data_IF_019642082828
#
_entry.id   IF_019642082828
#
_cell.length_a   1.000
_cell.length_b   1.000
_cell.length_c   1.000
_cell.angle_alpha   90.00
_cell.angle_beta   90.00
_cell.angle_gamma   90.00
#
_symmetry.space_group_name_H-M   'P 1'
#
loop_
_entity.id
_entity.type
_entity.pdbx_description
1 polymer ?
#
# COMPACT_ATOMS: atom_id res chain seq x y z
N UNK A 1 -51.71 32.66 26.32
CA UNK A 1 -51.13 31.88 25.62
C UNK A 1 -50.78 30.98 24.77
N UNK A 2 -50.30 31.56 23.96
CA UNK A 2 -50.35 30.83 22.24
C UNK A 2 -49.02 30.37 21.55
N UNK A 3 -49.56 29.32 21.70
CA UNK A 3 -47.77 28.41 21.56
C UNK A 3 -48.14 28.50 19.64
N UNK A 4 -47.25 28.46 18.88
CA UNK A 4 -46.92 28.83 17.84
C UNK A 4 -46.15 27.20 17.48
N UNK A 5 -46.70 26.95 17.09
CA UNK A 5 -46.47 25.01 16.49
C UNK A 5 -44.95 25.80 14.99
N UNK A 6 -43.56 25.93 15.47
CA UNK A 6 -43.04 25.94 14.39
C UNK A 6 -42.55 24.39 13.58
N UNK A 7 -43.14 24.71 11.83
CA UNK A 7 -43.32 23.90 10.84
C UNK A 7 -42.17 23.54 10.10
N UNK A 8 -41.26 22.75 11.01
CA UNK A 8 -39.84 21.96 10.29
C UNK A 8 -40.19 21.66 8.73
N UNK A 9 -39.25 23.03 8.05
CA UNK A 9 -39.23 22.87 6.72
C UNK A 9 -38.06 21.30 6.46
N UNK A 10 -38.52 20.24 5.44
CA UNK A 10 -37.96 19.01 5.74
C UNK A 10 -36.95 19.54 4.82
N UNK A 11 -35.19 19.72 5.33
CA UNK A 11 -34.14 20.14 4.05
C UNK A 11 -34.18 18.51 3.13
N UNK A 12 -34.73 19.06 1.99
CA UNK A 12 -33.98 18.21 0.65
C UNK A 12 -32.74 18.49 0.46
N UNK A 13 -32.02 17.49 0.90
CA UNK A 13 -31.04 17.65 0.30
C UNK A 13 -30.76 17.76 -1.62
N UNK A 14 -29.98 17.72 -2.46
CA UNK A 14 -29.95 17.97 -3.54
C UNK A 14 -29.45 16.96 -3.80
N UNK A 15 -30.35 16.04 -4.89
CA UNK A 15 -30.12 14.90 -5.11
C UNK A 15 -28.59 14.64 -6.05
N UNK A 16 -27.67 13.85 -5.74
CA UNK A 16 -26.32 13.92 -6.84
C UNK A 16 -26.62 14.06 -8.08
N UNK A 17 -26.20 14.43 -8.92
CA UNK A 17 -26.41 14.63 -10.47
C UNK A 17 -25.76 13.03 -10.64
N UNK A 18 -26.83 12.70 -11.41
CA UNK A 18 -26.80 11.18 -12.14
C UNK A 18 -25.34 11.10 -12.60
N UNK A 19 -24.51 9.54 -12.50
CA UNK A 19 -23.23 9.22 -12.72
C UNK A 19 -23.06 9.21 -14.14
N UNK A 20 -22.03 10.12 -14.71
CA UNK A 20 -21.52 10.03 -15.95
C UNK A 20 -21.22 8.41 -16.80
N UNK A 21 -22.19 8.25 -18.19
CA UNK A 21 -22.13 6.79 -18.66
C UNK A 21 -20.33 6.19 -18.84
N UNK A 22 -20.69 5.21 -17.74
CA UNK A 22 -19.42 4.60 -18.15
C UNK A 22 -18.80 3.69 -19.83
N UNK A 23 -18.23 3.06 -20.27
CA UNK A 23 -17.66 2.58 -21.52
C UNK A 23 -19.01 1.08 -21.91
N UNK A 24 -18.95 0.43 -20.69
CA UNK A 24 -20.15 -0.60 -21.08
C UNK A 24 -21.25 -0.04 -20.63
N UNK A 25 -22.00 0.96 -19.99
CA UNK A 25 -23.41 1.98 -20.13
C UNK A 25 -23.32 2.55 -22.16
N UNK A 26 -22.44 2.74 -22.28
CA UNK A 26 -22.31 3.16 -23.83
C UNK A 26 -22.31 1.68 -25.15
N UNK A 27 -22.00 1.14 -24.80
CA UNK A 27 -21.32 -0.35 -25.35
C UNK A 27 -22.90 -0.98 -25.48
N UNK A 28 -23.57 -1.06 -23.98
CA UNK A 28 -24.66 -2.01 -23.94
C UNK A 28 -26.02 -1.33 -24.38
N UNK A 29 -25.84 0.39 -24.82
CA UNK A 29 -26.71 1.00 -25.20
C UNK A 29 -26.79 1.22 -26.56
N UNK A 30 -25.77 1.03 -27.13
CA UNK A 30 -25.19 0.87 -28.48
C UNK A 30 -25.63 -0.70 -29.28
N UNK A 31 -25.35 -1.32 -28.59
CA UNK A 31 -25.80 -2.67 -28.91
C UNK A 31 -27.67 -3.12 -28.59
N UNK A 32 -27.80 -2.74 -27.61
CA UNK A 32 -29.56 -2.48 -27.25
C UNK A 32 -30.10 -1.74 -29.13
N UNK A 33 -29.78 -0.51 -29.22
CA UNK A 33 -30.32 -0.48 -30.51
C UNK A 33 -30.09 -1.11 -31.83
N UNK A 34 -28.29 -1.40 -31.61
CA UNK A 34 -28.49 -2.32 -32.33
C UNK A 34 -29.43 -3.78 -33.06
N UNK A 35 -29.96 -4.66 -31.94
CA UNK A 35 -30.60 -5.31 -31.62
C UNK A 35 -32.30 -4.99 -32.11
N UNK A 36 -32.84 -3.47 -31.78
CA UNK A 36 -34.18 -3.32 -32.37
C UNK A 36 -34.07 -2.62 -33.40
N UNK A 37 -33.28 -2.10 -34.13
CA UNK A 37 -33.00 -1.71 -35.74
C UNK A 37 -32.80 -2.37 -36.09
N UNK A 38 -31.73 -3.13 -36.65
CA UNK A 38 -31.11 -3.36 -37.51
C UNK A 38 -32.06 -4.66 -37.58
N UNK A 39 -32.42 -4.98 -39.36
CA UNK A 39 -32.77 -5.92 -39.87
C UNK A 39 -31.87 -7.24 -39.93
N UNK A 40 -32.21 -8.28 -39.24
CA UNK A 40 -31.84 -9.61 -39.31
C UNK A 40 -30.85 -10.30 -40.74
N UNK A 41 -32.04 -9.98 -41.59
CA UNK A 41 -31.89 -10.59 -42.76
C UNK A 41 -30.74 -9.75 -43.80
N UNK A 42 -30.77 -8.49 -44.26
CA UNK A 42 -29.72 -7.23 -44.58
C UNK A 42 -28.93 -6.62 -43.38
N UNK A 43 -28.74 -6.37 -42.56
CA UNK A 43 -27.83 -5.92 -41.73
C UNK A 43 -28.46 -4.47 -41.80
N UNK A 44 -29.31 -4.04 -42.42
CA UNK A 44 -29.56 -2.26 -42.80
C UNK A 44 -29.93 -1.68 -41.19
N UNK A 45 -29.16 -0.67 -41.20
CA UNK A 45 -30.14 -0.04 -39.91
C UNK A 45 -31.10 1.08 -39.95
N UNK A 46 -32.20 1.26 -39.45
CA UNK A 46 -33.38 1.87 -39.60
C UNK A 46 -32.74 3.61 -39.70
N UNK A 47 -33.36 4.58 -40.63
CA UNK A 47 -32.69 5.99 -40.30
C UNK A 47 -32.81 6.74 -38.71
N UNK A 48 -33.98 6.30 -38.62
CA UNK A 48 -34.28 6.79 -36.70
C UNK A 48 -33.11 6.63 -36.01
N UNK A 49 -32.69 5.44 -36.27
CA UNK A 49 -31.38 5.41 -35.29
C UNK A 49 -30.09 5.27 -35.51
N UNK A 50 -29.83 5.88 -36.90
CA UNK A 50 -28.25 6.03 -37.02
C UNK A 50 -27.96 7.41 -36.67
N UNK A 51 -29.07 8.46 -36.18
CA UNK A 51 -28.64 9.75 -35.46
C UNK A 51 -28.23 9.45 -33.68
N UNK A 52 -28.89 8.58 -33.27
CA UNK A 52 -28.59 8.15 -31.90
C UNK A 52 -27.05 7.42 -31.71
N UNK A 53 -26.79 6.33 -32.52
CA UNK A 53 -25.94 5.83 -32.64
C UNK A 53 -24.59 6.37 -33.08
N UNK A 54 -24.44 7.71 -34.04
CA UNK A 54 -23.39 8.21 -34.01
C UNK A 54 -22.79 9.51 -32.68
N UNK A 55 -24.38 9.67 -32.17
CA UNK A 55 -24.25 10.86 -30.90
C UNK A 55 -23.13 9.04 -29.20
N UNK A 56 -23.77 8.23 -29.87
CA UNK A 56 -22.64 7.13 -28.80
C UNK A 56 -21.46 6.96 -29.26
N UNK A 57 -21.30 6.69 -30.26
CA UNK A 57 -19.82 6.89 -31.01
C UNK A 57 -19.27 7.93 -30.41
N UNK A 58 -19.56 9.54 -30.73
CA UNK A 58 -18.68 10.28 -30.06
C UNK A 58 -18.77 10.26 -28.73
N UNK A 59 -20.03 9.96 -27.79
CA UNK A 59 -19.21 9.67 -26.37
C UNK A 59 -18.47 8.73 -26.23
N UNK A 60 -18.45 7.92 -26.62
CA UNK A 60 -17.64 6.84 -26.93
C UNK A 60 -15.94 7.38 -26.76
N UNK A 61 -15.77 7.93 -28.05
CA UNK A 61 -14.40 8.44 -28.37
C UNK A 61 -13.91 9.66 -27.27
N UNK A 62 -15.21 10.56 -26.30
CA UNK A 62 -14.72 11.23 -25.56
C UNK A 62 -14.52 10.54 -24.39
N UNK A 63 -14.78 9.81 -24.03
CA UNK A 63 -14.48 8.36 -22.58
C UNK A 63 -12.96 8.03 -22.94
N UNK A 64 -12.87 7.52 -24.43
CA UNK A 64 -11.84 6.67 -24.50
C UNK A 64 -10.71 7.60 -24.77
N UNK A 65 -10.75 9.26 -25.11
CA UNK A 65 -9.45 10.06 -24.83
C UNK A 65 -9.62 10.65 -23.63
N UNK A 66 -10.95 11.09 -22.55
CA UNK A 66 -10.50 11.17 -21.04
C UNK A 66 -9.68 10.47 -20.48
N UNK A 67 -9.73 8.59 -20.74
CA UNK A 67 -9.09 7.82 -20.01
C UNK A 67 -7.23 8.16 -20.65
N UNK A 68 -6.90 8.42 -21.76
CA UNK A 68 -5.74 8.53 -22.46
C UNK A 68 -5.39 9.96 -21.65
N UNK A 69 -5.94 11.03 -21.65
CA UNK A 69 -5.44 11.89 -20.33
C UNK A 69 -4.91 11.84 -19.18
N UNK A 70 -6.02 11.15 -18.65
CA UNK A 70 -5.76 10.77 -16.87
C UNK A 70 -4.33 9.91 -16.71
N UNK A 71 -4.28 8.88 -17.95
CA UNK A 71 -3.58 8.28 -17.92
C UNK A 71 -2.35 8.74 -17.99
N UNK A 72 -1.62 9.84 -19.43
CA UNK A 72 -0.76 10.27 -18.98
C UNK A 72 -0.32 11.42 -17.97
N UNK A 73 -1.57 11.76 -17.57
CA UNK A 73 -1.48 12.72 -16.12
C UNK A 73 -0.45 11.92 -14.84
N UNK A 74 -1.05 10.70 -15.15
CA UNK A 74 -0.81 9.38 -14.10
C UNK A 74 0.83 9.23 -14.34
N UNK A 75 1.53 9.19 -15.78
CA UNK A 75 2.44 8.82 -16.23
C UNK A 75 3.63 9.73 -15.35
N UNK A 76 2.96 11.50 -15.67
CA UNK A 76 4.04 12.22 -15.79
C UNK A 76 4.23 12.36 -14.08
N UNK A 77 2.90 11.87 -13.58
CA UNK A 77 3.17 12.44 -12.05
C UNK A 77 4.12 11.27 -10.85
N UNK A 78 3.90 9.91 -12.02
CA UNK A 78 5.06 9.03 -11.54
C UNK A 78 6.64 9.13 -11.77
N UNK A 79 6.63 10.31 -12.98
CA UNK A 79 7.86 10.30 -13.78
C UNK A 79 8.51 11.85 -12.66
N UNK A 80 7.86 12.20 -12.34
CA UNK A 80 8.01 13.57 -11.29
C UNK A 80 8.38 13.23 -9.78
N UNK A 81 7.73 11.79 -9.22
CA UNK A 81 8.23 11.11 -8.05
C UNK A 81 9.44 10.73 -8.12
N UNK A 82 9.55 10.09 -9.38
CA UNK A 82 10.71 8.83 -9.11
C UNK A 82 12.12 10.07 -9.15
N UNK A 83 11.73 11.57 -9.86
CA UNK A 83 12.92 12.69 -9.90
C UNK A 83 13.72 13.02 -8.40
N UNK A 84 11.97 13.12 -7.70
CA UNK A 84 12.34 13.87 -6.52
C UNK A 84 12.99 12.46 -5.64
N UNK A 85 12.64 11.27 -5.33
CA UNK A 85 13.23 10.31 -5.19
C UNK A 85 14.89 9.77 -5.34
N UNK A 86 15.08 9.97 -6.71
CA UNK A 86 17.01 10.44 -7.16
C UNK A 86 17.22 11.59 -6.64
N UNK A 87 16.78 12.45 -6.51
CA UNK A 87 17.22 13.57 -6.07
C UNK A 87 17.60 13.40 -4.11
N UNK A 88 16.42 13.02 -3.51
CA UNK A 88 16.29 12.68 -2.32
C UNK A 88 17.51 12.01 -1.92
N UNK A 89 17.96 10.66 -2.27
CA UNK A 89 18.59 9.66 -2.04
C UNK A 89 20.04 10.43 -2.31
N UNK A 90 20.06 11.39 -3.58
CA UNK A 90 21.14 12.25 -3.75
C UNK A 90 21.75 12.68 -2.83
N UNK A 91 21.14 13.24 -2.31
CA UNK A 91 20.99 14.59 -1.11
C UNK A 91 21.32 13.67 0.20
N UNK A 92 20.73 12.54 0.63
CA UNK A 92 21.11 11.87 1.70
C UNK A 92 22.58 11.08 1.81
N UNK A 93 22.85 10.42 0.47
CA UNK A 93 23.84 9.79 0.25
C UNK A 93 25.40 11.23 0.64
N UNK A 94 24.69 12.34 -0.12
CA UNK A 94 25.79 13.54 0.27
C UNK A 94 25.82 13.65 2.18
N UNK A 95 24.64 13.63 2.38
CA UNK A 95 25.20 13.95 4.33
C UNK A 95 25.67 12.64 4.83
N UNK A 96 25.48 11.09 4.22
CA UNK A 96 25.93 10.64 5.00
C UNK A 96 27.97 10.03 4.55
N UNK A 97 27.85 10.88 3.55
CA UNK A 97 29.35 11.10 3.26
C UNK A 97 30.09 12.14 3.79
N UNK A 98 29.44 13.16 4.45
CA UNK A 98 29.90 14.21 5.43
C UNK A 98 30.00 13.53 6.47
N UNK A 99 29.04 12.60 6.83
CA UNK A 99 29.15 12.49 8.62
C UNK A 99 30.39 11.44 8.53
N UNK A 100 30.38 10.40 7.37
CA UNK A 100 31.72 9.52 7.33
C UNK A 100 32.87 10.43 7.35
N UNK A 101 33.07 11.32 6.33
CA UNK A 101 34.75 11.92 6.82
C UNK A 101 34.85 12.73 7.77
N UNK A 102 33.60 13.32 8.89
CA UNK A 102 33.69 13.70 10.26
C UNK A 102 34.15 12.41 10.95
N UNK A 103 33.64 11.43 10.67
CA UNK A 103 33.88 10.12 12.30
C UNK A 103 35.37 9.91 11.58
N UNK A 104 35.75 10.15 10.31
CA UNK A 104 37.47 10.03 10.06
C UNK A 104 38.48 10.82 10.69
N UNK A 105 37.59 12.12 10.79
CA UNK A 105 38.62 13.32 11.72
C UNK A 105 38.69 13.12 12.64
N UNK A 106 37.45 12.28 13.56
CA UNK A 106 37.42 12.28 14.91
C UNK A 106 38.31 11.36 15.58
N UNK A 107 38.75 9.68 14.69
CA UNK A 107 39.13 8.63 14.49
C UNK A 107 40.61 9.41 14.25
N UNK A 108 40.93 10.14 13.60
CA UNK A 108 42.21 10.75 13.68
C UNK A 108 42.41 11.65 14.62
N UNK A 109 41.72 12.25 15.68
CA UNK A 109 41.91 13.54 16.51
C UNK A 109 42.02 12.47 17.74
N UNK A 110 41.07 11.20 18.47
CA UNK A 110 40.68 10.87 19.56
C UNK A 110 41.56 9.60 19.76
N UNK A 111 42.41 9.50 20.84
CA UNK A 111 43.43 8.34 20.31
C UNK A 111 42.51 7.19 20.95
N UNK A 112 42.65 5.87 20.82
CA UNK A 112 42.15 4.64 20.82
C UNK A 112 42.17 4.35 22.26
N UNK A 113 40.87 3.71 23.04
CA UNK A 113 40.28 3.74 23.99
C UNK A 113 40.65 5.06 25.19
N UNK A 114 40.86 6.42 24.85
CA UNK A 114 40.07 7.76 25.40
C UNK A 114 38.65 7.79 25.18
N UNK A 115 38.28 8.47 26.10
CA UNK A 115 36.34 8.35 26.31
C UNK A 115 36.51 10.08 26.22
N UNK A 116 35.77 11.03 25.38
CA UNK A 116 35.04 12.32 25.64
C UNK A 116 33.81 12.17 25.90
N UNK A 117 33.42 13.11 27.11
CA UNK A 117 31.75 13.12 27.20
C UNK A 117 31.84 14.69 27.66
N UNK A 118 30.50 15.27 27.31
CA UNK A 118 30.13 16.70 26.98
C UNK A 118 28.71 16.63 26.99
N UNK A 119 28.06 16.91 27.82
CA UNK A 119 26.69 16.87 27.88
C UNK A 119 26.32 15.67 27.95
N UNK A 120 25.23 15.36 26.49
CA UNK A 120 24.26 14.14 26.34
C UNK A 120 25.18 13.09 24.97
N UNK A 121 26.07 14.03 24.49
CA UNK A 121 27.10 13.51 23.73
C UNK A 121 28.55 12.66 24.28
N UNK A 122 29.10 11.53 23.77
CA UNK A 122 30.21 10.73 24.12
C UNK A 122 30.77 10.35 22.90
N UNK A 123 32.18 10.38 23.25
CA UNK A 123 33.07 9.74 22.13
C UNK A 123 34.12 9.17 22.49
N UNK A 124 33.97 7.56 22.16
CA UNK A 124 34.63 6.87 22.11
C UNK A 124 35.18 5.42 21.37
N UNK A 125 36.08 4.52 20.97
CA UNK A 125 36.35 3.92 20.70
C UNK A 125 37.03 2.54 20.62
N UNK A 126 37.23 1.36 20.09
CA UNK A 126 38.47 0.57 20.16
C UNK A 126 38.00 -0.37 19.20
N UNK A 127 39.78 -1.00 18.75
CA UNK A 127 39.36 -1.88 18.44
C UNK A 127 38.74 -3.07 18.63
N UNK A 128 37.70 -3.43 17.61
CA UNK A 128 36.67 -4.84 17.22
C UNK A 128 36.91 -5.68 16.39
N UNK A 129 37.58 -6.99 17.05
CA UNK A 129 37.70 -8.51 15.99
C UNK A 129 36.59 -9.00 15.66
N UNK A 130 36.27 -9.13 14.57
CA UNK A 130 34.64 -9.95 14.10
C UNK A 130 36.04 -11.51 13.49
N UNK A 131 35.32 -12.38 14.36
CA UNK A 131 35.18 -13.81 13.44
C UNK A 131 34.45 -13.54 12.52
N UNK A 132 34.57 -14.27 11.00
CA UNK A 132 33.67 -14.41 10.13
C UNK A 132 34.57 -16.06 9.78
N UNK A 133 33.02 -16.63 9.61
CA UNK A 133 33.75 -18.05 8.68
C UNK A 133 33.71 -17.81 7.17
N UNK A 134 34.65 -18.13 7.11
CA UNK A 134 35.06 -18.51 5.40
C UNK A 134 34.88 -19.64 4.01
N UNK A 135 34.15 -20.52 5.48
CA UNK A 135 33.45 -21.61 4.51
C UNK A 135 32.43 -22.19 5.30
N UNK A 136 31.25 -22.85 4.29
CA UNK A 136 30.11 -23.05 5.10
C UNK A 136 30.39 -24.58 5.91
N UNK A 137 31.24 -25.41 5.32
CA UNK A 137 32.11 -26.67 6.50
C UNK A 137 32.63 -25.81 7.87
N UNK A 138 31.62 -25.96 8.24
CA UNK A 138 32.39 -25.08 9.87
C UNK A 138 32.67 -26.50 10.93
N UNK A 139 33.72 -26.92 11.02
CA UNK A 139 33.86 -27.75 11.80
C UNK A 139 32.83 -28.19 13.09
N UNK A 140 32.72 -29.00 13.61
CA UNK A 140 31.24 -29.44 14.47
C UNK A 140 31.53 -28.65 16.32
N UNK A 141 33.14 -28.66 16.06
CA UNK A 141 33.48 -28.07 17.38
C UNK A 141 33.74 -26.50 18.07
N UNK A 142 33.30 -25.44 16.07
CA UNK A 142 33.27 -24.42 16.55
C UNK A 142 31.65 -24.06 16.13
N UNK A 143 30.51 -25.04 16.46
CA UNK A 143 28.97 -25.12 16.21
C UNK A 143 28.26 -25.51 17.39
N UNK A 144 27.64 -24.14 18.11
CA UNK A 144 27.23 -24.22 19.26
C UNK A 144 26.09 -25.21 19.09
N UNK A 145 26.11 -26.05 19.71
CA UNK A 145 24.81 -27.34 19.69
C UNK A 145 23.82 -26.36 20.41
N UNK A 146 22.43 -26.61 19.73
CA UNK A 146 21.39 -25.98 20.13
C UNK A 146 20.50 -27.17 20.43
N UNK A 147 20.62 -27.61 21.35
CA UNK A 147 19.20 -28.99 21.79
C UNK A 147 18.21 -28.42 21.51
N UNK A 148 17.49 -28.89 21.09
CA UNK A 148 15.85 -29.08 21.11
C UNK A 148 15.26 -27.31 21.71
N UNK A 149 15.23 -26.46 20.41
CA UNK A 149 14.14 -25.61 20.39
C UNK A 149 12.88 -25.58 20.85
N UNK A 150 12.36 -26.04 21.57
CA UNK A 150 10.81 -26.13 21.67
C UNK A 150 10.11 -24.87 21.60
N UNK A 151 9.78 -24.68 20.61
CA UNK A 151 9.20 -23.56 20.29
C UNK A 151 7.36 -23.82 20.24
N UNK A 152 6.68 -23.29 20.86
CA UNK A 152 5.25 -23.69 21.24
C UNK A 152 4.66 -23.71 19.97
N UNK A 153 3.86 -25.04 20.30
CA UNK A 153 3.29 -25.60 18.92
C UNK A 153 2.05 -24.75 18.99
N UNK A 154 1.63 -23.45 18.65
CA UNK A 154 -0.08 -23.00 19.16
C UNK A 154 -0.98 -23.60 18.72
N UNK A 155 -1.07 -24.52 17.80
CA UNK A 155 -1.92 -25.25 17.41
C UNK A 155 -2.65 -26.85 18.58
N UNK A 156 -1.54 -27.23 19.09
CA UNK A 156 -1.55 -28.02 19.88
C UNK A 156 -2.27 -27.11 21.46
N UNK A 157 -1.68 -26.63 21.59
CA UNK A 157 -2.24 -25.54 23.02
C UNK A 157 -3.90 -25.12 22.47
N UNK A 158 -3.84 -24.76 21.76
CA UNK A 158 -5.43 -24.02 20.56
C UNK A 158 -6.69 -25.54 20.88
N UNK A 159 -6.06 -26.83 20.67
CA UNK A 159 -7.15 -27.39 20.97
C UNK A 159 -6.91 -28.33 21.95
N UNK A 160 -5.98 -28.15 23.18
CA UNK A 160 -6.16 -28.60 24.48
C UNK A 160 -6.83 -27.77 25.12
N UNK A 161 -7.01 -26.23 24.77
CA UNK A 161 -7.45 -25.31 24.89
C UNK A 161 -9.29 -25.66 24.92
N UNK A 162 -9.80 -25.86 24.13
CA UNK A 162 -10.58 -26.36 23.46
C UNK A 162 -11.47 -27.82 24.30
N UNK A 163 -10.30 -28.77 24.61
CA UNK A 163 -10.55 -29.91 24.97
C UNK A 163 -10.73 -29.67 26.56
N UNK A 164 -10.54 -28.12 26.68
CA UNK A 164 -10.73 -27.95 28.73
C UNK A 164 -9.14 -28.61 29.63
N UNK A 165 -8.23 -28.53 29.22
CA UNK A 165 -7.08 -29.51 29.52
C UNK A 165 -6.26 -28.17 30.69
N UNK A 166 -5.97 -28.61 31.50
CA UNK A 166 -5.58 -27.77 32.98
C UNK A 166 -4.70 -27.61 32.62
N UNK A 167 -3.69 -28.25 31.99
CA UNK A 167 -2.18 -27.41 31.97
C UNK A 167 -1.77 -26.10 30.33
N UNK A 168 -2.74 -26.23 29.74
CA UNK A 168 -3.39 -25.33 28.27
C UNK A 168 -3.69 -24.23 28.98
N UNK A 169 -5.10 -24.25 29.95
CA UNK A 169 -5.24 -23.18 30.53
C UNK A 169 -4.38 -22.62 31.52
N UNK A 170 -3.50 -23.05 32.17
CA UNK A 170 -2.91 -22.63 33.05
C UNK A 170 -1.49 -21.91 31.71
N UNK A 171 -1.11 -21.77 30.79
CA UNK A 171 -0.06 -21.60 30.24
C UNK A 171 -0.52 -20.55 29.03
N UNK A 172 -2.31 -20.46 27.94
CA UNK A 172 -2.34 -19.59 27.06
C UNK A 172 -3.95 -19.29 27.28
N UNK A 173 -4.13 -18.01 26.79
CA UNK A 173 -5.44 -17.67 27.12
C UNK A 173 -6.24 -17.45 25.35
N UNK A 174 -7.62 -17.65 25.27
CA UNK A 174 -7.94 -17.42 24.08
C UNK A 174 -8.72 -15.80 23.89
N UNK A 175 -7.78 -14.69 23.48
CA UNK A 175 -8.29 -13.73 22.94
C UNK A 175 -9.34 -13.85 21.65
N UNK A 176 -10.30 -13.15 21.48
CA UNK A 176 -11.25 -12.78 20.41
C UNK A 176 -10.65 -11.29 20.26
N UNK A 177 -10.64 -11.07 18.93
CA UNK A 177 -10.31 -9.58 18.07
C UNK A 177 -10.92 -10.18 17.10
N UNK A 178 -11.65 -8.39 16.57
CA UNK A 178 -12.09 -7.85 14.99
C UNK A 178 -11.12 -7.88 14.57
N UNK A 179 -10.42 -7.68 13.27
CA UNK A 179 -9.82 -7.67 12.06
C UNK A 179 -10.76 -7.41 11.34
N UNK A 180 -10.80 -5.97 10.81
CA UNK A 180 -11.10 -5.96 9.33
C UNK A 180 -10.22 -5.28 8.94
N UNK A 181 -9.88 -6.24 7.34
CA UNK A 181 -9.21 -6.13 6.78
C UNK A 181 -9.41 -5.20 5.82
N UNK A 182 -9.13 -3.86 5.82
CA UNK A 182 -9.14 -3.22 4.27
C UNK A 182 -7.83 -2.43 3.90
N UNK A 183 -8.00 -3.10 2.77
CA UNK A 183 -6.63 -2.76 1.86
C UNK A 183 -6.82 -1.37 1.25
#
# INVERSE_FOLDING_TARGET
MAATKKTAAKKTTPKPPPRAPTLYDIDDRIAEILEIYMDPRTGEIAEEATVELEELDMKREDKLIGYVHIIKEMELLVEGAETEIKRMKGRAKAIQNRANFLRVRILEAVPEGTEIKKGPRRIWYRRTTATVFTTDEVPKAYCKHTPESWAPQVTLVREDLKAGKQEAVDCAETKRGWSLNLE
#
